data_IF_662461051143
#
_entry.id   IF_662461051143
#
_cell.length_a   1.000
_cell.length_b   1.000
_cell.length_c   1.000
_cell.angle_alpha   90.00
_cell.angle_beta   90.00
_cell.angle_gamma   90.00
#
_symmetry.space_group_name_H-M   'P 1'
#
loop_
_entity.id
_entity.type
_entity.pdbx_description
1 polymer ?
#
# COMPACT_ATOMS: atom_id res chain seq x y z
N UNK A 1 -26.44 9.58 13.50
CA UNK A 1 -26.62 10.81 12.65
C UNK A 1 -26.02 10.12 11.47
N UNK A 2 -26.36 9.77 9.86
CA UNK A 2 -26.01 9.34 8.97
C UNK A 2 -24.48 10.53 8.29
N UNK A 3 -23.44 10.42 7.37
CA UNK A 3 -22.83 11.06 6.87
C UNK A 3 -23.18 12.70 6.48
N UNK A 4 -24.51 12.22 5.45
CA UNK A 4 -25.08 13.52 4.97
C UNK A 4 -25.56 14.39 6.02
N UNK A 5 -26.19 14.12 7.07
CA UNK A 5 -26.87 14.81 8.21
C UNK A 5 -25.52 15.59 8.65
N UNK A 6 -24.99 14.78 9.03
CA UNK A 6 -23.05 15.70 9.60
C UNK A 6 -22.36 16.30 8.54
N UNK A 7 -22.65 16.39 7.54
CA UNK A 7 -22.41 17.27 6.50
C UNK A 7 -22.96 18.46 6.72
N UNK A 8 -24.33 18.25 6.33
CA UNK A 8 -25.13 19.54 6.52
C UNK A 8 -25.07 20.31 7.84
N UNK A 9 -25.38 18.98 8.89
CA UNK A 9 -25.28 19.63 10.04
C UNK A 9 -23.77 21.12 10.72
N UNK A 10 -22.77 20.37 10.11
CA UNK A 10 -21.29 21.19 9.95
C UNK A 10 -21.33 22.06 9.38
N UNK A 11 -22.61 22.41 8.17
CA UNK A 11 -22.42 23.23 7.00
C UNK A 11 -21.50 23.10 5.98
N UNK A 12 -21.47 21.89 5.79
CA UNK A 12 -21.09 21.41 4.23
C UNK A 12 -21.98 20.83 3.50
N UNK A 13 -21.48 21.33 1.77
CA UNK A 13 -22.53 20.50 1.21
C UNK A 13 -23.04 19.18 0.92
N UNK A 14 -21.56 18.28 0.93
CA UNK A 14 -21.68 16.88 0.81
C UNK A 14 -20.54 16.89 2.42
N UNK A 15 -20.59 15.49 2.14
CA UNK A 15 -20.00 14.32 3.38
C UNK A 15 -18.65 14.36 2.50
N UNK A 16 -18.20 14.04 1.76
CA UNK A 16 -17.14 14.71 0.10
C UNK A 16 -16.61 16.04 0.78
N UNK A 17 -17.42 16.99 0.47
CA UNK A 17 -17.02 18.06 0.97
C UNK A 17 -15.91 18.37 2.33
N UNK A 18 -16.71 17.74 3.77
CA UNK A 18 -16.07 18.03 4.65
C UNK A 18 -15.20 16.77 4.94
N UNK A 19 -15.05 15.77 4.40
CA UNK A 19 -13.36 14.86 4.27
C UNK A 19 -12.75 15.95 3.56
N UNK A 20 -12.79 16.16 2.47
CA UNK A 20 -11.81 16.96 1.58
C UNK A 20 -11.38 18.40 2.17
N UNK A 21 -12.23 18.75 3.34
CA UNK A 21 -11.82 20.15 3.81
C UNK A 21 -10.20 20.05 4.61
N UNK A 22 -9.61 19.06 5.32
CA UNK A 22 -7.91 19.10 5.11
C UNK A 22 -7.47 18.30 4.59
N UNK A 23 -8.32 17.88 2.94
CA UNK A 23 -6.84 16.89 2.07
C UNK A 23 -6.24 17.91 1.26
N UNK A 24 -5.10 17.94 0.54
CA UNK A 24 -4.46 18.86 -0.28
C UNK A 24 -5.22 19.56 -1.65
N UNK A 25 -6.26 18.58 -2.05
CA UNK A 25 -6.97 18.88 -3.02
C UNK A 25 -8.85 19.35 -2.59
N UNK A 26 -8.62 19.82 -1.25
CA UNK A 26 -9.87 20.66 -0.38
C UNK A 26 -11.47 20.30 -1.37
N UNK A 27 -11.46 20.31 -2.26
CA UNK A 27 -12.65 20.26 -3.23
C UNK A 27 -13.54 18.78 -4.27
N UNK A 28 -14.26 18.45 -3.88
CA UNK A 28 -14.64 16.92 -4.62
C UNK A 28 -14.17 17.23 -5.71
N UNK A 29 -15.22 18.05 -6.72
CA UNK A 29 -14.74 18.50 -7.98
C UNK A 29 -13.71 18.63 -8.75
N UNK A 30 -12.16 18.84 -7.66
CA UNK A 30 -11.09 18.98 -8.69
C UNK A 30 -10.73 16.89 -8.50
N UNK A 31 -11.07 16.09 -6.91
CA UNK A 31 -11.20 15.13 -7.04
C UNK A 31 -11.67 14.40 -8.57
N UNK A 32 -12.86 14.81 -8.92
CA UNK A 32 -13.79 14.30 -10.08
C UNK A 32 -12.97 14.16 -11.37
N UNK A 33 -12.55 15.79 -11.64
CA UNK A 33 -11.84 16.10 -12.49
C UNK A 33 -10.65 15.06 -12.64
N UNK A 34 -9.69 15.07 -11.77
CA UNK A 34 -8.47 14.34 -11.82
C UNK A 34 -8.95 12.61 -11.82
N UNK A 35 -9.72 12.01 -11.45
CA UNK A 35 -10.12 10.28 -11.60
C UNK A 35 -10.66 11.06 -13.02
N UNK A 36 -11.50 11.38 -13.52
CA UNK A 36 -12.17 11.19 -15.01
C UNK A 36 -10.91 11.86 -16.14
N UNK A 37 -9.94 12.61 -15.62
CA UNK A 37 -8.43 12.73 -16.51
C UNK A 37 -7.97 11.32 -16.79
N UNK A 38 -7.49 10.74 -15.61
CA UNK A 38 -6.74 9.77 -15.18
C UNK A 38 -7.58 8.18 -15.70
N UNK A 39 -8.81 8.18 -15.46
CA UNK A 39 -9.83 7.24 -16.14
C UNK A 39 -9.54 7.32 -18.07
N UNK A 40 -9.74 8.27 -18.50
CA UNK A 40 -9.96 8.33 -20.14
C UNK A 40 -8.14 8.01 -20.58
N UNK A 41 -7.28 8.82 -19.53
CA UNK A 41 -5.98 8.30 -20.20
C UNK A 41 -5.65 6.86 -20.08
N UNK A 42 -6.40 5.82 -18.90
CA UNK A 42 -6.02 4.79 -18.82
C UNK A 42 -6.75 3.76 -19.28
N UNK A 43 -7.84 4.20 -19.72
CA UNK A 43 -8.74 3.34 -20.87
C UNK A 43 -8.24 2.49 -21.74
N UNK A 44 -8.12 3.07 -22.80
CA UNK A 44 -7.13 2.47 -23.66
C UNK A 44 -6.46 0.82 -23.33
N UNK A 45 -5.58 1.51 -22.20
CA UNK A 45 -4.28 0.21 -21.98
C UNK A 45 -5.40 -0.78 -20.87
N UNK A 46 -6.03 -0.50 -20.32
CA UNK A 46 -6.88 -1.41 -19.42
C UNK A 46 -7.64 -2.15 -20.22
N UNK A 47 -8.04 -1.23 -21.20
CA UNK A 47 -8.64 -2.57 -21.94
C UNK A 47 -7.95 -3.68 -23.21
N UNK A 48 -6.60 -3.44 -23.60
CA UNK A 48 -5.94 -4.17 -24.18
C UNK A 48 -4.91 -4.63 -22.92
N UNK A 49 -5.46 -4.92 -21.72
CA UNK A 49 -4.82 -5.54 -20.85
C UNK A 49 -6.03 -6.64 -20.68
N UNK A 50 -7.25 -6.15 -20.69
CA UNK A 50 -8.54 -7.00 -20.81
C UNK A 50 -8.64 -7.98 -22.37
N UNK A 51 -8.54 -7.48 -22.98
CA UNK A 51 -7.64 -8.50 -24.41
C UNK A 51 -6.80 -9.41 -24.37
N UNK A 52 -5.60 -9.26 -23.56
CA UNK A 52 -4.46 -9.96 -23.39
C UNK A 52 -5.31 -11.34 -22.87
N UNK A 53 -5.26 -11.23 -21.50
CA UNK A 53 -6.50 -12.09 -20.41
C UNK A 53 -7.62 -12.68 -20.95
N UNK A 54 -8.60 -11.89 -22.33
CA UNK A 54 -9.42 -12.85 -22.41
C UNK A 54 -8.21 -13.94 -24.20
N UNK A 55 -7.48 -13.49 -24.48
CA UNK A 55 -7.33 -14.45 -25.36
C UNK A 55 -6.40 -15.82 -24.34
N UNK A 56 -6.19 -15.85 -23.43
CA UNK A 56 -5.23 -16.48 -22.13
C UNK A 56 -6.52 -17.57 -21.73
N UNK A 57 -7.61 -16.82 -21.62
CA UNK A 57 -9.00 -17.10 -21.31
C UNK A 57 -9.03 -18.68 -22.11
N UNK A 58 -9.86 -18.24 -23.56
CA UNK A 58 -9.58 -18.98 -24.92
C UNK A 58 -8.56 -19.74 -25.01
N UNK A 59 -7.44 -19.64 -24.73
CA UNK A 59 -6.59 -20.43 -24.94
C UNK A 59 -6.54 -21.50 -23.96
N UNK A 60 -6.66 -21.69 -22.58
CA UNK A 60 -6.80 -22.10 -21.63
C UNK A 60 -7.93 -23.10 -21.34
N UNK A 61 -8.94 -22.61 -21.51
CA UNK A 61 -10.73 -23.44 -22.01
C UNK A 61 -10.64 -24.10 -23.08
N UNK A 62 -10.04 -23.76 -24.26
CA UNK A 62 -10.67 -24.35 -25.86
C UNK A 62 -11.57 -23.51 -26.27
N UNK A 63 -12.49 -22.39 -25.37
CA UNK A 63 -13.42 -21.79 -26.11
C UNK A 63 -13.34 -20.68 -27.01
N UNK A 64 -13.76 -20.00 -27.86
CA UNK A 64 -13.20 -19.30 -28.59
C UNK A 64 -14.10 -18.01 -28.41
N UNK A 65 -15.36 -18.15 -28.02
CA UNK A 65 -16.23 -17.07 -27.58
C UNK A 65 -15.93 -17.00 -26.58
N UNK A 66 -15.20 -17.55 -25.21
CA UNK A 66 -14.78 -17.46 -23.73
C UNK A 66 -14.58 -15.54 -23.70
N UNK A 67 -15.20 -14.44 -22.48
CA UNK A 67 -15.09 -13.37 -22.04
C UNK A 67 -14.15 -13.68 -20.80
N UNK A 68 -13.49 -12.51 -20.70
CA UNK A 68 -13.17 -12.16 -18.68
C UNK A 68 -14.15 -11.90 -18.37
N UNK A 69 -14.22 -12.40 -17.48
CA UNK A 69 -15.09 -11.75 -16.46
C UNK A 69 -14.23 -11.55 -15.12
N UNK A 70 -15.18 -10.62 -13.70
CA UNK A 70 -14.52 -9.95 -12.76
C UNK A 70 -13.31 -10.49 -11.98
N UNK A 71 -13.75 -11.83 -12.34
CA UNK A 71 -12.83 -13.17 -10.84
C UNK A 71 -12.03 -13.49 -12.06
N UNK A 72 -11.68 -13.13 -13.10
CA UNK A 72 -10.25 -13.58 -14.24
C UNK A 72 -9.32 -13.02 -13.92
N UNK A 73 -8.96 -11.30 -13.79
CA UNK A 73 -7.93 -10.66 -13.46
C UNK A 73 -7.05 -11.34 -12.86
N UNK A 74 -6.82 -11.51 -11.15
CA UNK A 74 -5.84 -12.01 -10.63
C UNK A 74 -5.08 -13.34 -10.70
N UNK A 75 -6.15 -14.21 -11.25
CA UNK A 75 -5.92 -15.79 -12.19
C UNK A 75 -4.75 -15.30 -13.82
N UNK A 76 -5.58 -14.41 -14.36
CA UNK A 76 -4.78 -14.66 -15.27
C UNK A 76 -3.68 -13.69 -15.44
N UNK A 77 -3.05 -12.45 -14.22
CA UNK A 77 -1.98 -11.76 -13.89
C UNK A 77 -0.97 -12.71 -13.50
N UNK A 78 -1.45 -13.57 -12.13
CA UNK A 78 -0.88 -14.74 -11.49
C UNK A 78 0.05 -15.43 -12.96
N UNK A 79 -0.64 -16.08 -13.97
CA UNK A 79 -0.22 -16.62 -14.85
C UNK A 79 0.41 -16.22 -15.55
N UNK A 80 0.85 -14.87 -16.44
CA UNK A 80 1.32 -13.76 -17.28
C UNK A 80 2.11 -14.44 -16.15
N UNK A 81 2.79 -13.44 -14.93
CA UNK A 81 3.91 -13.16 -14.24
C UNK A 81 4.74 -14.47 -14.09
N UNK A 82 4.10 -16.02 -14.08
CA UNK A 82 4.84 -16.96 -13.75
C UNK A 82 5.23 -17.59 -15.01
N UNK A 83 4.84 -17.09 -16.28
CA UNK A 83 5.35 -17.12 -17.34
C UNK A 83 6.48 -16.10 -17.80
N UNK A 84 5.95 -15.02 -17.85
CA UNK A 84 7.25 -13.99 -17.59
C UNK A 84 8.36 -14.29 -16.93
N UNK A 85 8.14 -14.64 -15.82
CA UNK A 85 9.68 -15.26 -15.22
C UNK A 85 10.03 -16.02 -15.70
N UNK A 86 9.67 -16.97 -16.41
CA UNK A 86 10.30 -18.29 -16.89
C UNK A 86 11.08 -19.45 -15.79
N UNK A 87 9.76 -19.08 -14.30
CA UNK A 87 10.23 -20.03 -13.23
C UNK A 87 9.09 -19.60 -12.51
N UNK A 88 9.27 -20.66 -11.62
CA UNK A 88 7.91 -20.06 -10.54
C UNK A 88 8.90 -19.06 -9.50
N UNK A 89 7.73 -18.34 -9.01
CA UNK A 89 8.22 -17.43 -7.99
C UNK A 89 8.63 -17.32 -6.60
N UNK A 90 8.93 -19.09 -6.56
CA UNK A 90 9.92 -19.47 -5.69
C UNK A 90 11.02 -19.39 -5.82
N UNK A 91 11.33 -18.88 -7.15
CA UNK A 91 12.84 -18.56 -7.61
C UNK A 91 13.66 -17.53 -6.65
N UNK A 92 12.84 -16.21 -6.76
CA UNK A 92 13.20 -14.80 -6.06
C UNK A 92 13.33 -15.44 -4.26
N UNK A 93 12.66 -16.14 -3.89
CA UNK A 93 12.30 -16.13 -2.36
C UNK A 93 13.76 -15.88 -1.75
N UNK A 94 14.58 -17.04 -2.10
CA UNK A 94 16.19 -17.32 -1.74
C UNK A 94 16.79 -15.55 -1.92
N UNK A 95 16.67 -14.54 -2.27
CA UNK A 95 17.51 -13.26 -2.66
C UNK A 95 16.42 -12.10 -1.83
N UNK A 96 15.65 -12.29 -1.17
CA UNK A 96 15.06 -12.02 -0.30
C UNK A 96 14.78 -12.28 1.00
N UNK A 97 16.03 -12.36 1.84
CA UNK A 97 15.95 -12.60 3.44
C UNK A 97 15.38 -11.69 4.06
N UNK A 98 14.48 -11.48 4.97
CA UNK A 98 13.69 -10.51 5.89
C UNK A 98 15.21 -9.57 6.05
N UNK A 99 16.02 -10.22 6.50
CA UNK A 99 17.80 -9.32 7.28
C UNK A 99 17.84 -8.50 5.95
N UNK A 100 17.89 -9.22 4.20
CA UNK A 100 18.60 -8.45 3.40
C UNK A 100 17.72 -7.24 3.22
N UNK A 101 16.18 -7.47 3.29
CA UNK A 101 15.36 -6.80 3.23
C UNK A 101 15.84 -5.24 3.84
N UNK A 102 16.40 -5.72 5.06
CA UNK A 102 16.43 -4.62 6.03
C UNK A 102 16.96 -3.39 6.09
N UNK A 103 18.85 -4.71 5.50
CA UNK A 103 19.78 -3.44 5.04
C UNK A 103 19.71 -3.08 3.92
N UNK A 104 18.62 -3.43 2.82
CA UNK A 104 18.03 -2.67 2.08
C UNK A 104 17.59 -1.37 2.08
N UNK A 105 16.80 -1.28 3.14
CA UNK A 105 16.17 -0.05 3.70
C UNK A 105 17.24 0.71 4.83
N UNK A 106 17.80 -0.01 5.40
CA UNK A 106 19.62 0.46 5.32
C UNK A 106 20.06 1.69 4.67
N UNK A 107 20.32 0.64 3.86
CA UNK A 107 21.36 1.35 2.19
C UNK A 107 20.71 2.34 1.92
N UNK A 108 19.17 2.59 1.74
CA UNK A 108 18.71 3.71 1.23
C UNK A 108 18.38 4.69 2.43
N UNK A 109 18.15 4.66 3.45
CA UNK A 109 18.10 6.04 4.60
C UNK A 109 19.48 5.95 5.00
N UNK A 110 20.83 5.48 4.99
CA UNK A 110 21.98 6.02 4.87
C UNK A 110 22.59 6.82 3.94
N UNK A 111 21.96 6.58 2.65
CA UNK A 111 22.58 7.07 1.43
C UNK A 111 21.50 8.32 1.16
N UNK A 112 20.13 8.18 1.50
CA UNK A 112 19.47 9.62 1.42
C UNK A 112 19.46 10.73 2.28
N UNK A 113 19.59 10.25 3.30
CA UNK A 113 19.13 10.94 5.03
C UNK A 113 20.18 10.62 5.86
N UNK A 114 21.44 10.29 5.77
CA UNK A 114 22.18 10.01 6.91
C UNK A 114 21.77 9.00 8.05
N UNK A 115 20.81 8.57 7.52
CA UNK A 115 20.31 7.44 8.75
C UNK A 115 20.75 6.12 8.77
N UNK A 116 21.19 5.32 9.76
CA UNK A 116 21.41 3.90 10.43
C UNK A 116 19.95 3.82 10.95
N UNK A 117 19.38 2.27 10.73
CA UNK A 117 18.87 1.55 11.77
C UNK A 117 19.38 0.43 12.08
N UNK A 118 19.31 0.28 13.55
CA UNK A 118 20.33 -0.18 14.42
C UNK A 118 19.59 -1.00 15.23
N UNK A 119 19.26 -2.52 15.06
CA UNK A 119 18.85 -3.29 16.33
C UNK A 119 18.91 -3.21 17.49
N UNK A 120 18.20 -2.81 18.68
CA UNK A 120 18.54 -2.61 19.89
C UNK A 120 18.07 -3.73 21.00
N UNK A 121 18.74 -3.89 22.28
CA UNK A 121 18.12 -4.72 22.94
C UNK A 121 16.93 -3.94 23.54
N UNK A 122 16.00 -4.72 24.27
CA UNK A 122 14.89 -4.42 24.86
C UNK A 122 14.48 -4.41 26.01
N UNK A 123 13.76 -3.27 27.20
CA UNK A 123 14.25 -3.59 28.70
C UNK A 123 13.40 -4.71 28.68
N UNK A 124 13.30 -5.23 30.21
CA UNK A 124 12.59 -6.41 30.74
C UNK A 124 10.95 -5.73 30.72
N UNK A 125 9.86 -6.29 30.29
CA UNK A 125 8.61 -5.74 30.05
C UNK A 125 8.54 -4.76 28.97
N UNK A 126 9.51 -4.33 27.94
CA UNK A 126 8.95 -3.49 27.07
C UNK A 126 8.10 -4.14 26.10
N UNK A 127 8.49 -5.27 25.66
CA UNK A 127 7.93 -6.63 24.23
C UNK A 127 6.76 -6.86 24.94
N UNK A 128 5.69 -6.73 24.19
CA UNK A 128 4.11 -7.72 24.04
C UNK A 128 4.06 -8.94 23.33
N UNK A 129 5.44 -9.41 22.72
CA UNK A 129 5.57 -10.69 22.30
C UNK A 129 7.35 -10.81 22.35
N UNK A 130 7.47 -12.35 21.84
CA UNK A 130 8.99 -12.75 22.23
C UNK A 130 9.37 -12.80 21.20
N UNK A 131 8.41 -12.19 19.62
CA UNK A 131 8.91 -12.29 18.42
C UNK A 131 9.55 -10.87 17.81
N UNK A 132 8.89 -9.67 18.62
CA UNK A 132 9.41 -8.51 18.25
C UNK A 132 10.83 -7.48 18.44
N UNK A 133 11.28 -7.37 17.12
CA UNK A 133 12.44 -6.77 17.13
C UNK A 133 12.20 -5.34 17.72
N UNK A 134 13.34 -4.37 18.16
CA UNK A 134 13.81 -3.25 18.34
C UNK A 134 14.57 -2.37 17.99
N UNK A 135 14.34 -1.06 16.37
CA UNK A 135 15.04 -0.66 15.73
C UNK A 135 15.30 0.86 16.26
N UNK A 136 16.59 0.96 16.77
CA UNK A 136 16.77 2.56 16.70
C UNK A 136 17.48 3.34 15.23
N UNK A 137 16.98 4.17 15.58
CA UNK A 137 16.96 5.40 14.22
C UNK A 137 17.61 6.26 14.71
N UNK A 138 19.03 6.30 13.91
CA UNK A 138 19.87 7.33 14.20
C UNK A 138 20.56 8.11 12.80
N UNK A 139 20.46 9.54 13.34
CA UNK A 139 21.43 10.08 12.49
C UNK A 139 22.54 10.66 12.52
N UNK A 140 23.45 10.43 11.44
CA UNK A 140 25.07 10.64 11.36
C UNK A 140 25.44 11.40 12.59
N UNK A 141 24.42 13.04 12.48
CA UNK A 141 24.91 14.07 13.07
C UNK A 141 24.03 14.79 14.22
N UNK A 142 22.59 14.05 14.12
CA UNK A 142 21.60 14.43 15.19
C UNK A 142 21.62 13.59 16.12
N UNK A 143 22.09 12.31 16.00
CA UNK A 143 22.14 10.87 16.95
C UNK A 143 20.76 10.26 16.76
N UNK A 144 19.65 10.12 17.81
CA UNK A 144 18.61 8.99 18.34
C UNK A 144 17.47 10.42 17.90
N UNK A 145 16.99 10.04 16.44
CA UNK A 145 15.79 10.30 16.01
C UNK A 145 14.45 9.31 16.64
N UNK A 146 14.72 7.95 17.37
CA UNK A 146 13.61 7.17 18.02
C UNK A 146 13.37 5.86 17.48
N UNK A 147 12.21 5.22 17.88
CA UNK A 147 12.31 3.80 17.72
C UNK A 147 11.34 3.25 16.89
N UNK A 148 11.61 2.16 15.99
CA UNK A 148 10.50 1.81 15.48
C UNK A 148 10.30 -0.13 16.20
N UNK A 149 9.38 -0.26 16.55
CA UNK A 149 9.00 -1.86 17.12
C UNK A 149 8.61 -2.64 15.88
N UNK A 150 9.23 -3.72 15.48
CA UNK A 150 8.75 -4.11 14.33
C UNK A 150 8.29 -5.72 14.91
N UNK A 151 6.78 -5.64 14.71
CA UNK A 151 5.70 -7.01 14.34
C UNK A 151 5.66 -7.56 12.91
N UNK A 152 6.27 -8.24 13.03
CA UNK A 152 6.81 -9.09 11.61
C UNK A 152 5.48 -10.16 11.27
N UNK A 153 5.40 -11.00 12.58
CA UNK A 153 5.21 -12.52 12.52
C UNK A 153 3.61 -12.21 12.56
N UNK A 154 2.78 -13.67 11.81
CA UNK A 154 1.87 -13.90 12.22
C UNK A 154 1.64 -14.59 13.45
N UNK A 155 0.38 -14.45 14.34
CA UNK A 155 -0.12 -15.13 15.93
C UNK A 155 -1.07 -15.35 15.64
N UNK A 156 -2.14 -15.89 16.89
CA UNK A 156 -3.32 -15.93 17.21
C UNK A 156 -3.70 -15.11 18.08
N UNK A 157 -4.63 -13.83 17.20
CA UNK A 157 -5.21 -13.06 18.54
C UNK A 157 -4.80 -11.56 17.50
N UNK A 158 -3.56 -11.88 16.40
CA UNK A 158 -3.08 -10.72 16.04
C UNK A 158 -3.95 -10.11 14.94
N UNK A 159 -4.47 -8.93 14.38
CA UNK A 159 -5.09 -8.64 13.17
C UNK A 159 -3.76 -8.93 11.67
N UNK A 160 -4.67 -9.60 11.00
CA UNK A 160 -4.21 -9.57 9.66
C UNK A 160 -4.06 -8.59 8.64
N UNK A 161 -3.80 -7.87 9.42
CA UNK A 161 -3.18 -6.62 8.03
C UNK A 161 -1.75 -6.35 8.65
N UNK A 162 -1.58 -5.55 7.25
CA UNK A 162 0.32 -5.03 7.36
C UNK A 162 -0.39 -3.54 7.69
N UNK A 163 0.58 -3.01 8.49
CA UNK A 163 0.07 -1.25 9.11
C UNK A 163 1.34 -0.84 9.98
N UNK A 164 0.88 0.43 9.59
CA UNK A 164 2.21 1.09 10.88
C UNK A 164 1.17 2.36 11.92
N UNK A 165 1.77 2.13 12.89
CA UNK A 165 1.12 2.57 14.31
C UNK A 165 2.08 3.61 14.89
N UNK A 166 1.30 4.84 14.96
CA UNK A 166 2.04 5.62 16.43
C UNK A 166 1.78 5.21 17.80
N UNK A 167 2.94 5.39 18.32
CA UNK A 167 2.51 4.81 19.61
C UNK A 167 3.26 6.67 20.40
N UNK A 168 3.78 6.89 19.93
CA UNK A 168 4.26 8.39 20.52
C UNK A 168 4.35 8.87 19.46
N UNK A 169 3.93 10.11 19.24
CA UNK A 169 4.59 11.34 18.34
C UNK A 169 5.71 11.95 18.97
N UNK A 170 6.69 12.72 17.65
CA UNK A 170 7.97 13.40 18.03
C UNK A 170 6.86 14.88 18.50
N UNK A 171 7.84 15.23 19.62
CA UNK A 171 7.11 17.33 20.17
C UNK A 171 8.12 18.06 20.70
N UNK A 172 8.03 19.01 20.57
CA UNK A 172 9.20 19.71 21.86
C UNK A 172 8.49 19.54 22.96
N UNK A 173 9.04 19.07 24.24
CA UNK A 173 8.69 19.65 25.72
C UNK A 173 9.20 20.88 26.24
N UNK A 174 8.54 20.97 27.07
CA UNK A 174 8.59 22.47 27.86
C UNK A 174 10.16 22.49 28.65
N UNK A 175 10.66 21.47 28.54
CA UNK A 175 12.35 21.80 29.50
C UNK A 175 13.07 21.75 28.19
N UNK A 176 12.95 22.47 26.35
CA UNK A 176 13.78 22.40 25.53
C UNK A 176 13.88 21.10 25.48
N UNK A 177 13.72 19.95 25.45
CA UNK A 177 14.42 18.55 25.39
C UNK A 177 12.85 18.41 24.11
N UNK A 178 13.68 17.14 23.14
CA UNK A 178 12.26 16.78 22.14
C UNK A 178 12.10 15.47 22.38
N UNK A 179 10.71 15.10 22.08
CA UNK A 179 10.35 13.93 22.91
C UNK A 179 10.26 13.19 21.67
N UNK A 180 11.09 11.76 21.61
CA UNK A 180 11.05 11.09 20.49
C UNK A 180 10.07 10.13 20.10
N UNK A 181 9.55 10.30 18.26
CA UNK A 181 8.66 9.45 17.98
C UNK A 181 8.92 7.95 18.68
N UNK A 182 7.80 7.21 18.79
CA UNK A 182 7.62 5.29 19.10
C UNK A 182 6.56 5.10 17.96
N UNK A 183 7.03 4.00 16.95
CA UNK A 183 6.08 3.59 15.99
C UNK A 183 5.96 2.21 16.26
N UNK A 184 5.11 1.45 15.54
CA UNK A 184 5.04 -0.19 15.53
C UNK A 184 4.91 -0.24 13.74
N UNK A 185 5.70 -1.23 13.19
CA UNK A 185 5.84 -1.37 11.95
C UNK A 185 5.20 -2.51 11.91
N UNK A 186 4.02 -3.55 11.88
CA UNK A 186 3.26 -4.68 11.73
C UNK A 186 3.03 -5.14 10.50
N UNK A 187 3.33 -6.52 10.35
CA UNK A 187 3.53 -7.30 9.57
C UNK A 187 2.76 -8.77 9.63
N UNK A 188 2.10 -9.25 8.47
CA UNK A 188 1.54 -11.22 8.64
C UNK A 188 2.78 -11.97 7.88
N UNK A 189 4.18 -11.47 8.43
CA UNK A 189 4.84 -12.82 7.79
C UNK A 189 4.88 -14.20 8.29
N UNK A 190 4.68 -15.85 8.04
CA UNK A 190 4.89 -16.71 8.41
C UNK A 190 6.15 -17.21 9.02
N UNK A 191 6.01 -18.05 10.32
CA UNK A 191 6.90 -17.74 10.72
C UNK A 191 8.11 -18.67 9.96
N UNK A 192 9.56 -19.02 10.54
CA UNK A 192 10.16 -19.60 9.94
C UNK A 192 10.09 -21.22 10.04
N UNK A 193 9.95 -21.30 9.80
CA UNK A 193 10.02 -23.51 10.19
C UNK A 193 11.50 -23.92 9.99
N UNK A 194 11.97 -23.89 11.40
CA UNK A 194 12.94 -24.56 12.19
C UNK A 194 14.51 -24.15 11.38
N UNK A 195 14.63 -23.95 10.13
CA UNK A 195 16.18 -24.19 9.30
C UNK A 195 15.39 -22.92 8.48
N UNK A 196 16.41 -21.91 8.69
CA UNK A 196 16.72 -20.85 7.90
C UNK A 196 15.91 -19.19 7.65
N UNK A 197 16.83 -18.22 7.16
CA UNK A 197 15.47 -17.10 7.56
C UNK A 197 14.57 -16.89 6.80
N UNK A 198 13.60 -16.17 7.67
CA UNK A 198 12.54 -15.56 6.96
C UNK A 198 12.43 -15.13 5.28
N UNK A 199 11.89 -15.69 4.63
CA UNK A 199 11.99 -14.97 2.61
C UNK A 199 11.14 -14.62 2.42
N UNK A 200 11.02 -13.54 2.14
CA UNK A 200 9.66 -12.68 1.24
C UNK A 200 9.44 -12.83 -0.22
N UNK A 201 7.92 -13.20 -0.76
CA UNK A 201 8.11 -12.77 -1.90
C UNK A 201 8.33 -11.22 -2.45
N UNK A 202 8.51 -11.15 -4.03
CA UNK A 202 8.53 -9.35 -4.17
C UNK A 202 7.62 -8.55 -3.77
N UNK A 203 6.25 -9.21 -3.65
CA UNK A 203 5.07 -8.02 -2.80
C UNK A 203 5.42 -7.85 -1.58
N UNK A 204 6.06 -8.24 -0.70
CA UNK A 204 6.62 -8.60 0.38
C UNK A 204 7.10 -8.18 1.40
N UNK A 205 8.20 -7.78 0.15
CA UNK A 205 9.23 -6.85 -0.12
C UNK A 205 8.57 -5.43 -0.21
N UNK A 206 7.32 -5.35 -0.90
CA UNK A 206 6.94 -4.21 -1.76
C UNK A 206 6.22 -3.56 -0.10
N UNK A 207 5.59 -4.69 0.34
CA UNK A 207 4.41 -4.35 1.70
C UNK A 207 5.40 -3.38 3.06
N UNK A 208 7.21 -4.33 2.93
CA UNK A 208 7.89 -3.59 3.83
C UNK A 208 8.37 -2.42 3.59
N UNK A 209 8.75 -2.14 2.40
CA UNK A 209 8.70 -0.55 2.26
C UNK A 209 8.04 0.27 2.42
N UNK A 210 6.46 0.13 2.11
CA UNK A 210 6.07 0.35 2.03
C UNK A 210 5.63 1.25 3.92
N UNK A 211 5.50 0.02 4.35
CA UNK A 211 5.10 0.44 6.21
C UNK A 211 6.48 1.21 7.01
N UNK A 212 7.73 0.98 6.25
CA UNK A 212 8.54 1.72 6.54
C UNK A 212 8.86 2.93 5.86
N UNK A 213 8.08 3.43 5.05
CA UNK A 213 8.09 4.52 4.06
C UNK A 213 7.15 5.24 5.43
N UNK A 214 5.47 5.17 5.87
CA UNK A 214 5.12 5.25 7.09
C UNK A 214 6.05 5.66 8.13
N UNK A 215 6.71 4.45 9.07
CA UNK A 215 7.24 4.93 9.91
C UNK A 215 8.77 5.67 9.95
N UNK A 216 9.61 5.73 8.79
CA UNK A 216 10.15 6.99 8.66
C UNK A 216 9.97 8.34 8.39
N UNK A 217 8.53 8.29 7.97
CA UNK A 217 8.02 10.03 7.77
C UNK A 217 7.94 10.04 9.31
N UNK A 218 7.42 9.63 10.26
CA UNK A 218 6.99 9.65 11.63
C UNK A 218 8.38 9.99 12.80
N UNK A 219 9.55 9.26 12.14
CA UNK A 219 10.54 9.32 12.44
C UNK A 219 11.34 10.79 12.23
N UNK A 220 11.46 11.40 11.14
CA UNK A 220 11.90 12.15 10.36
C UNK A 220 10.86 13.69 10.72
N UNK A 221 9.82 13.33 10.86
CA UNK A 221 8.79 14.67 11.33
C UNK A 221 9.77 15.19 12.68
N UNK A 222 9.52 16.79 12.60
CA UNK A 222 10.28 17.49 13.51
C UNK A 222 8.89 18.92 13.67
N UNK A 223 8.21 18.40 14.87
CA UNK A 223 7.33 19.05 14.96
C UNK A 223 7.16 19.71 16.11
N UNK A 224 6.47 21.29 16.91
CA UNK A 224 6.29 21.35 18.42
C UNK A 224 5.11 20.59 18.75
N UNK A 225 4.50 20.14 17.82
CA UNK A 225 2.66 19.08 18.77
C UNK A 225 2.69 18.05 18.23
N UNK A 226 2.56 17.07 19.28
CA UNK A 226 2.54 15.62 18.58
C UNK A 226 1.14 15.29 17.87
N UNK A 227 0.79 16.47 18.04
CA UNK A 227 -1.01 16.28 17.05
C UNK A 227 -1.05 16.39 15.70
N UNK A 228 -0.03 16.79 15.19
CA UNK A 228 0.80 17.01 13.43
C UNK A 228 1.76 16.41 13.33
N UNK A 229 2.72 15.52 14.20
CA UNK A 229 3.62 14.87 13.78
C UNK A 229 3.71 13.59 12.83
N UNK A 230 4.59 13.52 11.78
CA UNK A 230 4.91 12.23 11.52
C UNK A 230 3.37 12.25 10.59
N UNK A 231 2.86 11.06 10.61
CA UNK A 231 1.81 10.53 8.78
C UNK A 231 0.42 11.25 9.63
N UNK A 232 0.83 12.22 10.67
CA UNK A 232 -0.48 12.71 11.39
C UNK A 232 -0.84 14.59 10.44
N UNK A 233 -0.61 14.02 9.24
CA UNK A 233 -1.00 15.34 7.78
C UNK A 233 -2.34 14.78 6.80
N UNK A 234 -2.49 15.80 5.97
CA UNK A 234 -3.41 15.11 4.82
C UNK A 234 -3.43 13.83 4.24
N UNK A 235 -4.48 13.47 4.48
CA UNK A 235 -4.85 11.58 4.06
C UNK A 235 -4.08 11.85 2.39
N UNK A 236 -4.00 12.65 1.96
CA UNK A 236 -3.45 12.15 0.60
C UNK A 236 -2.47 13.12 0.25
N UNK A 237 -1.52 13.21 1.38
CA UNK A 237 -0.21 13.54 1.16
C UNK A 237 0.72 12.12 2.14
N UNK A 238 -0.14 11.80 3.36
CA UNK A 238 0.28 10.47 4.23
C UNK A 238 0.74 9.43 3.70
N UNK A 239 0.50 9.02 2.18
CA UNK A 239 1.01 7.54 1.09
C UNK A 239 2.00 8.00 0.63
N UNK A 240 2.10 9.22 0.47
CA UNK A 240 3.72 9.96 -0.81
C UNK A 240 4.63 9.24 -0.24
N UNK A 241 5.33 8.80 1.17
CA UNK A 241 6.47 8.82 1.40
C UNK A 241 6.21 7.06 1.54
N UNK A 242 5.31 6.36 1.70
CA UNK A 242 5.15 4.96 1.82
C UNK A 242 5.21 4.41 0.36
N UNK A 243 4.59 5.01 -0.67
CA UNK A 243 4.74 4.82 -2.10
C UNK A 243 5.70 5.36 -2.93
N UNK A 244 6.66 6.58 -2.51
CA UNK A 244 8.12 6.19 -2.60
C UNK A 244 9.09 5.33 -2.39
N UNK A 245 8.89 4.93 -0.93
CA UNK A 245 9.72 3.31 -1.17
C UNK A 245 9.08 2.17 -1.65
N UNK A 246 7.88 1.98 -2.18
CA UNK A 246 7.43 0.82 -3.13
C UNK A 246 8.57 1.22 -4.41
N UNK A 247 8.78 2.79 -4.86
CA UNK A 247 9.47 2.51 -5.95
C UNK A 247 10.92 2.58 -6.03
N UNK A 248 11.20 2.66 -4.91
CA UNK A 248 12.90 2.06 -4.68
C UNK A 248 13.09 0.54 -4.32
N UNK A 249 11.84 -0.45 -3.67
CA UNK A 249 11.45 -1.47 -3.61
C UNK A 249 12.10 -2.12 -5.53
N UNK A 250 11.39 -1.71 -5.52
CA UNK A 250 10.79 -1.69 -7.50
C UNK A 250 12.24 -1.63 -8.42
N UNK A 251 13.41 -0.43 -7.97
CA UNK A 251 14.51 -0.20 -8.94
C UNK A 251 15.34 -1.31 -8.53
N UNK A 252 15.54 -1.32 -10.28
CA UNK A 252 16.68 -2.58 -9.64
C UNK A 252 18.17 -1.74 -9.40
N UNK A 253 18.57 -0.53 -9.12
CA UNK A 253 19.80 0.00 -8.80
C UNK A 253 19.51 -0.25 -7.25
N UNK A 254 18.19 -0.08 -6.54
CA UNK A 254 18.16 -0.60 -4.82
C UNK A 254 18.41 -2.15 -5.40
N UNK A 255 17.65 -2.63 -5.67
CA UNK A 255 17.59 -4.52 -5.16
C UNK A 255 18.92 -4.92 -5.58
N UNK A 256 19.84 -4.07 -6.56
CA UNK A 256 20.96 -4.83 -6.36
C UNK A 256 21.68 -4.70 -5.35
N UNK A 257 21.59 -3.68 -4.59
CA UNK A 257 22.42 -3.75 -3.30
C UNK A 257 22.40 -4.94 -1.72
N UNK A 258 21.37 -5.31 -2.20
CA UNK A 258 20.66 -6.43 -1.05
C UNK A 258 20.15 -7.30 -1.05
N UNK A 259 20.00 -7.43 -3.05
CA UNK A 259 19.29 -8.73 -3.23
C UNK A 259 20.04 -9.98 -3.38
N UNK A 260 20.90 -10.94 -2.41
CA UNK A 260 21.61 -11.73 -2.37
C UNK A 260 20.91 -13.09 -1.93
N UNK A 261 21.10 -14.09 -2.35
CA UNK A 261 21.12 -15.53 -2.28
C UNK A 261 21.32 -15.79 -0.61
N UNK A 262 20.73 -16.44 0.17
CA UNK A 262 20.62 -16.17 1.86
C UNK A 262 21.79 -17.44 1.81
N UNK A 263 22.04 -18.77 1.30
CA UNK A 263 23.00 -19.86 1.51
C UNK A 263 24.15 -19.23 0.47
N UNK A 264 23.96 -18.86 -0.67
CA UNK A 264 25.53 -18.70 -1.45
C UNK A 264 25.86 -17.63 -1.16
N UNK A 265 25.06 -16.43 -0.97
CA UNK A 265 25.71 -14.65 -1.00
C UNK A 265 25.85 -14.21 -2.16
N UNK A 266 25.42 -14.93 -3.37
CA UNK A 266 25.94 -14.38 -4.40
C UNK A 266 24.88 -13.32 -4.59
N UNK A 267 24.80 -12.61 -5.44
CA UNK A 267 24.05 -11.51 -6.27
C UNK A 267 22.79 -12.03 -6.73
N UNK A 268 21.69 -11.64 -6.92
CA UNK A 268 20.45 -11.57 -7.79
C UNK A 268 21.11 -10.96 -9.55
N UNK A 269 20.92 -12.36 -10.39
CA UNK A 269 21.22 -12.20 -11.67
C UNK A 269 20.46 -11.05 -12.39
N UNK A 270 21.18 -10.51 -13.22
CA UNK A 270 20.71 -8.95 -14.07
C UNK A 270 19.75 -9.47 -15.40
N UNK A 271 19.46 -10.85 -15.29
CA UNK A 271 18.07 -11.38 -16.21
C UNK A 271 17.34 -11.68 -14.89
N UNK A 272 17.19 -12.26 -13.77
CA UNK A 272 16.13 -11.98 -12.84
C UNK A 272 15.85 -10.67 -12.31
N UNK A 273 16.80 -9.95 -12.34
CA UNK A 273 16.21 -8.79 -11.88
C UNK A 273 15.37 -7.87 -13.16
N UNK A 274 15.72 -8.11 -14.25
CA UNK A 274 15.05 -7.30 -15.22
C UNK A 274 13.37 -8.15 -15.68
N UNK A 275 13.66 -9.87 -15.59
CA UNK A 275 12.10 -10.25 -14.97
C UNK A 275 11.47 -10.05 -14.20
N UNK A 276 11.58 -9.64 -13.18
CA UNK A 276 10.95 -9.36 -11.67
C UNK A 276 10.66 -7.59 -11.82
N UNK A 277 11.36 -7.04 -12.20
CA UNK A 277 10.77 -5.47 -12.98
C UNK A 277 10.16 -5.64 -14.00
N UNK A 278 10.14 -6.36 -14.73
CA UNK A 278 9.18 -6.44 -15.60
C UNK A 278 7.57 -6.90 -15.44
N UNK A 279 8.00 -8.17 -14.96
CA UNK A 279 7.03 -8.48 -14.05
C UNK A 279 5.95 -8.27 -13.24
N UNK A 280 6.36 -7.33 -12.21
CA UNK A 280 5.52 -5.70 -11.83
C UNK A 280 4.51 -4.93 -12.63
N UNK A 281 4.94 -4.67 -13.75
CA UNK A 281 4.57 -3.85 -14.77
C UNK A 281 3.20 -4.75 -15.43
N UNK A 282 3.00 -6.05 -15.62
CA UNK A 282 2.31 -6.75 -15.99
C UNK A 282 1.11 -6.13 -15.89
N UNK A 283 -0.42 -5.36 -16.95
CA UNK A 283 -1.47 -5.60 -16.56
C UNK A 283 -2.08 -4.15 -15.70
N UNK A 284 -0.76 -3.66 -15.36
CA UNK A 284 -0.82 -2.61 -14.28
C UNK A 284 -1.92 -1.32 -14.68
N UNK A 285 -2.21 -1.30 -15.85
CA UNK A 285 -2.96 -0.19 -16.42
C UNK A 285 -4.53 -0.59 -16.08
N UNK A 286 -4.93 -2.47 -15.87
CA UNK A 286 -6.27 -2.53 -15.88
C UNK A 286 -6.55 -2.45 -14.16
N UNK A 287 -5.16 -2.88 -13.24
CA UNK A 287 -5.23 -2.60 -12.23
C UNK A 287 -5.47 -0.81 -11.59
N UNK A 288 -4.48 -0.32 -12.31
CA UNK A 288 -4.95 0.85 -11.62
C UNK A 288 -6.52 1.64 -12.14
N UNK A 289 -7.31 1.01 -13.42
CA UNK A 289 -8.01 1.71 -13.66
C UNK A 289 -9.27 0.84 -12.59
N UNK A 290 -9.39 -0.08 -11.89
CA UNK A 290 -9.96 -0.69 -10.83
C UNK A 290 -9.58 0.25 -9.65
N UNK A 291 -8.49 0.85 -9.12
CA UNK A 291 -8.46 1.67 -8.22
C UNK A 291 -9.45 2.92 -8.70
N UNK A 292 -9.41 3.51 -9.77
CA UNK A 292 -9.95 4.84 -10.47
C UNK A 292 -11.54 4.51 -10.22
N UNK A 293 -11.98 3.04 -10.53
CA UNK A 293 -13.40 2.77 -10.20
C UNK A 293 -13.87 2.91 -8.73
N UNK A 294 -13.01 2.36 -7.52
CA UNK A 294 -13.19 2.60 -6.19
C UNK A 294 -13.19 3.45 -5.83
N UNK A 295 -12.10 4.60 -6.49
CA UNK A 295 -12.03 6.08 -5.98
C UNK A 295 -13.43 7.08 -6.21
N UNK A 296 -13.87 6.47 -8.01
CA UNK A 296 -14.96 7.35 -8.20
C UNK A 296 -16.06 6.66 -7.38
N UNK A 297 -16.82 5.74 -7.21
CA UNK A 297 -17.32 5.31 -6.23
C UNK A 297 -17.25 5.78 -5.19
N UNK A 298 -16.15 5.63 -4.10
CA UNK A 298 -16.32 6.44 -3.22
C UNK A 298 -16.85 8.04 -3.11
N UNK A 299 -16.55 8.53 -4.14
CA UNK A 299 -16.55 10.11 -4.48
C UNK A 299 -18.56 10.49 -4.49
N UNK A 300 -18.62 9.49 -5.27
CA UNK A 300 -19.89 9.21 -6.02
C UNK A 300 -21.18 9.15 -4.35
N UNK A 301 -20.61 7.88 -3.74
CA UNK A 301 -21.36 7.46 -2.24
C UNK A 301 -21.05 8.72 -1.07
N UNK A 302 -20.61 9.85 -1.60
CA UNK A 302 -20.59 10.79 -0.55
C UNK A 302 -20.29 12.06 -0.97
N UNK A 303 -20.75 12.67 -2.20
CA UNK A 303 -20.98 13.42 -2.84
C UNK A 303 -22.43 13.42 -3.20
N UNK A 304 -23.62 12.97 -3.10
CA UNK A 304 -24.72 12.78 -3.64
C UNK A 304 -25.85 13.16 -1.78
N UNK A 305 -27.05 13.84 -2.51
CA UNK A 305 -28.35 13.92 -1.91
C UNK A 305 -28.48 12.08 -1.32
N UNK A 306 -29.34 11.91 -0.36
CA UNK A 306 -29.50 10.63 0.16
C UNK A 306 -30.79 10.02 -0.71
N UNK A 307 -30.60 9.50 -2.01
CA UNK A 307 -31.81 8.99 -2.47
C UNK A 307 -32.10 7.56 -2.03
N UNK A 308 -33.28 7.86 -1.26
CA UNK A 308 -34.40 6.88 -1.20
C UNK A 308 -35.05 5.77 -1.76
N UNK A 309 -34.88 6.71 -3.27
CA UNK A 309 -35.20 5.53 -4.19
C UNK A 309 -34.48 5.06 -5.21
N UNK A 310 -33.18 4.78 -5.07
CA UNK A 310 -31.74 4.33 -5.62
C UNK A 310 -30.98 3.30 -4.50
N UNK A 311 -30.93 1.96 -5.02
CA UNK A 311 -29.68 1.33 -3.83
C UNK A 311 -28.13 1.70 -4.34
N UNK A 312 -27.66 1.07 -3.19
CA UNK A 312 -26.27 1.83 -4.07
C UNK A 312 -25.70 0.76 -4.62
N UNK A 313 -26.24 -0.78 -4.98
CA UNK A 313 -25.79 -1.39 -6.28
C UNK A 313 -26.08 -0.81 -7.44
N UNK A 314 -27.33 -0.19 -7.78
CA UNK A 314 -27.46 0.59 -9.01
C UNK A 314 -26.78 1.37 -9.41
N UNK A 315 -25.97 2.11 -7.86
CA UNK A 315 -24.83 3.28 -8.35
C UNK A 315 -23.56 2.21 -8.72
N UNK A 316 -23.16 1.13 -8.13
CA UNK A 316 -22.41 1.01 -8.11
C UNK A 316 -22.50 0.23 -9.86
N UNK A 317 -23.34 -0.47 -10.01
CA UNK A 317 -23.69 -0.88 -11.45
C UNK A 317 -23.67 0.14 -12.68
N UNK A 318 -24.00 1.44 -12.49
CA UNK A 318 -23.63 2.75 -13.33
C UNK A 318 -21.77 3.19 -13.34
N UNK A 319 -21.68 3.22 -11.86
CA UNK A 319 -20.52 3.92 -12.33
C UNK A 319 -19.24 2.90 -12.47
N UNK A 320 -19.68 1.69 -12.78
CA UNK A 320 -18.62 0.56 -13.19
C UNK A 320 -18.78 0.54 -14.41
N UNK A 321 -19.93 1.20 -15.28
CA UNK A 321 -20.21 1.06 -16.72
C UNK A 321 -19.52 2.08 -17.48
N UNK A 322 -19.30 2.66 -16.58
CA UNK A 322 -18.50 4.06 -16.83
C UNK A 322 -16.92 4.05 -16.91
N UNK A 323 -16.46 3.46 -15.64
CA UNK A 323 -15.14 3.42 -15.29
C UNK A 323 -14.20 2.11 -15.11
N UNK A 324 -14.87 1.18 -15.42
CA UNK A 324 -14.37 0.04 -15.43
C UNK A 324 -14.39 -0.91 -16.57
N UNK A 325 -13.72 -1.85 -17.21
CA UNK A 325 -13.76 -2.50 -18.29
C UNK A 325 -14.89 -3.59 -18.29
N UNK A 326 -14.89 -4.33 -17.27
CA UNK A 326 -15.56 -5.46 -17.30
C UNK A 326 -16.64 -5.36 -16.51
N UNK A 327 -17.84 -6.40 -16.79
CA UNK A 327 -19.26 -6.07 -16.33
C UNK A 327 -19.48 -6.50 -15.35
N UNK A 328 -20.31 -5.75 -14.52
CA UNK A 328 -21.15 -6.09 -12.92
C UNK A 328 -21.61 -7.61 -12.92
N UNK A 329 -21.07 -8.02 -12.31
CA UNK A 329 -21.61 -9.64 -12.10
C UNK A 329 -23.18 -9.46 -11.09
N UNK A 330 -24.14 -10.33 -11.53
CA UNK A 330 -25.40 -10.33 -11.07
C UNK A 330 -25.24 -11.17 -9.76
N UNK A 331 -26.19 -10.22 -8.65
CA UNK A 331 -26.32 -11.00 -7.16
C UNK A 331 -24.87 -10.58 -6.57
N UNK A 332 -24.21 -9.73 -6.92
CA UNK A 332 -23.06 -9.55 -6.26
C UNK A 332 -22.90 -8.36 -5.53
N UNK A 333 -22.34 -7.47 -4.42
CA UNK A 333 -22.50 -6.25 -3.20
C UNK A 333 -21.17 -5.99 -2.89
N UNK A 334 -20.20 -5.56 -3.59
CA UNK A 334 -18.91 -5.43 -3.33
C UNK A 334 -18.51 -4.03 -2.59
N UNK A 335 -19.43 -3.07 -3.05
CA UNK A 335 -19.67 -2.02 -2.00
C UNK A 335 -19.80 -2.45 -0.17
N UNK A 336 -20.42 -3.56 0.05
CA UNK A 336 -20.63 -4.21 1.10
C UNK A 336 -19.62 -4.44 1.96
N UNK A 337 -18.34 -5.14 1.29
CA UNK A 337 -17.19 -6.03 1.38
C UNK A 337 -16.06 -4.66 1.65
N UNK A 338 -16.27 -3.54 1.06
CA UNK A 338 -14.97 -2.44 0.90
C UNK A 338 -15.04 -1.38 1.82
N UNK A 339 -14.38 -2.02 3.30
CA UNK A 339 -14.21 -1.18 4.16
C UNK A 339 -14.03 0.24 4.18
N UNK A 340 -13.01 0.26 3.39
CA UNK A 340 -12.64 1.45 2.81
C UNK A 340 -13.50 2.67 2.60
N UNK A 341 -14.93 2.58 2.56
CA UNK A 341 -16.02 2.96 1.97
C UNK A 341 -16.44 4.10 3.99
N UNK A 342 -16.38 3.06 5.05
CA UNK A 342 -16.33 3.30 6.08
C UNK A 342 -15.23 4.05 7.32
N UNK A 343 -13.78 3.43 6.90
CA UNK A 343 -12.75 4.24 7.47
C UNK A 343 -12.37 5.33 7.00
N UNK A 344 -12.33 5.24 5.50
CA UNK A 344 -11.66 6.40 4.61
C UNK A 344 -12.78 6.80 3.56
N UNK A 345 -14.09 7.09 4.01
CA UNK A 345 -15.20 7.49 3.16
C UNK A 345 -14.66 8.85 2.85
N UNK A 346 -15.04 9.15 0.86
CA UNK A 346 -14.85 10.67 0.43
C UNK A 346 -13.36 10.58 0.08
N UNK A 347 -11.88 9.88 0.45
CA UNK A 347 -10.51 9.99 0.66
C UNK A 347 -10.34 8.97 -0.02
N UNK A 348 -10.62 7.70 -0.68
CA UNK A 348 -9.99 6.70 -1.49
C UNK A 348 -8.80 7.36 -2.78
N UNK A 349 -9.17 8.29 -3.09
CA UNK A 349 -8.13 8.93 -4.35
C UNK A 349 -6.99 9.25 -3.75
N UNK A 350 -6.75 9.10 -2.78
CA UNK A 350 -5.48 9.18 -1.92
C UNK A 350 -3.83 8.43 -2.21
N UNK A 351 -4.39 7.45 -2.50
CA UNK A 351 -3.76 6.29 -2.87
C UNK A 351 -2.96 6.20 -4.53
N UNK A 352 -3.59 7.83 -5.24
CA UNK A 352 -2.82 8.17 -6.78
C UNK A 352 -1.19 8.57 -6.50
#
# INVERSE_FOLDING_TARGET
MCRHELARTCGFETYAHRALNASTVEHPKIVQEFLDELSQGLSPRANADFRIMERMKRQDSGINTARVAAWDPPYFTSLMEKKSLKANTSEFLPYFSLGGCMEGLDNIMRSLYGISLKNTEMEPGESWNNDIYKISVVHETEGLLGYIYCDFFERSGKPNQDCHFTIQGGKDLPDGNYQLPIVVVMLNLSQPHWTGPVLLSPSRVDNLFHEMGHAMHSMLARTKYQHVTGTRCSTDFAEVPSVLMEYFANDPRVLRTFARHFQTQEPISEDMLRRLCASKKLFSASETQLQVFYSVLDQVYHSGPVSHNRSTTETLIEVQKEYYGLPYVENTALQLRFLHFVGYGGKYYSYF
#
